data_IF_193684820697
#
_entry.id   IF_193684820697
#
_cell.length_a   1.000
_cell.length_b   1.000
_cell.length_c   1.000
_cell.angle_alpha   90.00
_cell.angle_beta   90.00
_cell.angle_gamma   90.00
#
_symmetry.space_group_name_H-M   'P 1'
#
loop_
_entity.id
_entity.type
_entity.pdbx_description
1 polymer ?
#
# COMPACT_ATOMS: atom_id res chain seq x y z
N UNK A 1 63.21 -4.89 4.07
CA UNK A 1 61.70 -4.74 5.04
C UNK A 1 60.86 -3.82 5.16
N UNK A 2 61.67 -2.73 4.97
CA UNK A 2 60.30 -1.46 4.83
C UNK A 2 59.74 -1.32 3.67
N UNK A 3 59.53 -2.08 2.40
CA UNK A 3 58.50 -2.04 1.44
C UNK A 3 57.70 -3.13 1.38
N UNK A 4 58.27 -4.43 2.34
CA UNK A 4 56.95 -5.83 2.68
C UNK A 4 56.28 -5.25 3.68
N UNK A 5 56.55 -4.53 4.75
CA UNK A 5 55.68 -3.75 6.09
C UNK A 5 54.44 -2.59 5.19
N UNK A 6 55.01 -1.73 4.24
CA UNK A 6 54.18 -0.95 3.82
C UNK A 6 53.18 -1.63 2.99
N UNK A 7 53.32 -2.67 2.18
CA UNK A 7 52.49 -3.73 1.68
C UNK A 7 51.17 -3.94 2.29
N UNK A 8 51.98 -4.68 3.39
CA UNK A 8 51.38 -5.61 4.77
C UNK A 8 50.22 -4.19 5.51
N UNK A 9 50.37 -3.39 5.77
CA UNK A 9 49.98 -2.04 5.80
C UNK A 9 48.53 -1.75 5.26
N UNK A 10 49.20 -1.58 3.46
CA UNK A 10 48.34 -1.20 2.73
C UNK A 10 47.00 -2.40 2.47
N UNK A 11 47.82 -3.72 2.23
CA UNK A 11 46.63 -4.95 2.18
C UNK A 11 45.57 -4.64 4.07
N UNK A 12 45.67 -4.63 4.53
CA UNK A 12 44.50 -4.38 6.19
C UNK A 12 44.23 -2.85 6.07
N UNK A 13 44.58 -1.79 5.66
CA UNK A 13 43.99 -0.95 5.53
C UNK A 13 42.87 -1.27 4.25
N UNK A 14 42.83 -1.75 3.74
CA UNK A 14 42.37 -2.49 2.19
C UNK A 14 40.77 -3.20 2.96
N UNK A 15 41.18 -4.09 3.79
CA UNK A 15 40.15 -5.05 4.51
C UNK A 15 39.73 -4.03 5.39
N UNK A 16 40.09 -3.80 6.00
CA UNK A 16 39.42 -2.57 6.63
C UNK A 16 38.37 -1.60 6.71
N UNK A 17 39.25 -1.04 5.40
CA UNK A 17 37.76 -0.01 5.01
C UNK A 17 37.03 -0.95 3.66
N UNK A 18 37.30 -1.61 3.36
CA UNK A 18 36.41 -2.68 2.70
C UNK A 18 35.27 -3.13 3.39
N UNK A 19 35.68 -3.65 4.89
CA UNK A 19 34.83 -4.44 5.40
C UNK A 19 34.24 -3.44 6.27
N UNK A 20 34.74 -2.29 6.48
CA UNK A 20 33.55 -1.23 7.05
C UNK A 20 32.73 -0.50 6.18
N UNK A 21 33.01 -0.59 4.74
CA UNK A 21 32.02 -0.14 4.41
C UNK A 21 30.84 -1.03 3.74
N UNK A 22 31.35 -2.49 3.91
CA UNK A 22 30.49 -3.59 3.37
C UNK A 22 29.38 -4.00 4.32
N UNK A 23 30.17 -3.64 5.67
CA UNK A 23 28.69 -3.17 7.23
C UNK A 23 27.96 -2.23 7.15
N UNK A 24 28.85 -1.26 6.47
CA UNK A 24 27.58 0.16 6.54
C UNK A 24 26.74 0.03 5.82
N UNK A 25 26.68 -0.94 4.55
CA UNK A 25 25.52 -0.48 3.30
C UNK A 25 24.65 -2.38 3.74
N UNK A 26 25.34 -2.56 4.43
CA UNK A 26 24.14 -3.85 5.05
C UNK A 26 23.74 -3.66 6.15
N UNK A 27 23.67 -2.89 7.14
CA UNK A 27 23.05 -2.06 7.76
C UNK A 27 22.21 -1.06 7.16
N UNK A 28 22.88 0.27 6.48
CA UNK A 28 21.56 0.52 5.53
C UNK A 28 20.52 0.00 4.90
N UNK A 29 20.98 -1.41 4.82
CA UNK A 29 19.72 -2.43 3.76
C UNK A 29 18.93 -2.81 5.01
N UNK A 30 19.43 -3.26 6.23
CA UNK A 30 18.38 -3.91 6.79
C UNK A 30 17.84 -2.69 7.69
N UNK A 31 18.19 -1.57 7.42
CA UNK A 31 17.27 -0.41 8.12
C UNK A 31 16.83 0.34 7.05
N UNK A 32 16.36 -0.19 5.89
CA UNK A 32 15.96 0.30 4.90
C UNK A 32 14.46 0.00 5.47
N UNK A 33 13.63 0.91 4.98
CA UNK A 33 12.09 0.71 4.97
C UNK A 33 11.64 -0.05 3.83
N UNK A 34 12.28 -0.34 2.84
CA UNK A 34 11.96 -1.14 1.60
C UNK A 34 12.47 -2.68 1.70
N UNK A 35 13.23 -2.66 2.71
CA UNK A 35 13.75 -4.15 3.17
C UNK A 35 12.56 -5.03 4.16
N UNK A 36 11.84 -5.63 3.75
CA UNK A 36 10.44 -6.56 4.35
C UNK A 36 10.91 -8.14 4.46
N UNK A 37 12.75 -8.84 4.24
CA UNK A 37 12.48 -10.02 4.02
C UNK A 37 12.74 -10.29 5.50
N UNK A 38 12.11 -9.88 6.29
CA UNK A 38 12.05 -10.45 7.97
C UNK A 38 10.81 -10.42 8.48
N UNK A 39 9.56 -10.38 7.52
CA UNK A 39 8.36 -10.27 7.60
C UNK A 39 7.60 -10.61 6.71
N UNK A 40 7.97 -10.81 5.24
CA UNK A 40 7.48 -11.25 4.07
C UNK A 40 8.63 -12.24 3.06
N UNK A 41 8.71 -12.87 3.04
CA UNK A 41 9.98 -13.88 1.56
C UNK A 41 9.25 -13.45 0.36
N UNK A 42 9.78 -13.77 -0.68
CA UNK A 42 9.65 -13.81 -2.15
C UNK A 42 8.74 -13.77 -2.50
N UNK A 43 8.02 -14.92 -2.37
CA UNK A 43 6.74 -15.78 -2.57
C UNK A 43 5.64 -14.93 -1.69
N UNK A 44 5.65 -14.26 -0.81
CA UNK A 44 4.79 -13.47 -0.32
C UNK A 44 4.86 -12.17 -0.69
N UNK A 45 5.77 -11.13 -1.03
CA UNK A 45 6.33 -9.88 -1.70
C UNK A 45 4.99 -9.92 -2.77
N UNK A 46 5.29 -10.92 -3.98
CA UNK A 46 4.39 -11.11 -5.35
C UNK A 46 2.98 -11.56 -4.48
N UNK A 47 2.47 -12.17 -3.81
CA UNK A 47 1.53 -12.31 -3.46
C UNK A 47 0.76 -10.94 -3.29
N UNK A 48 1.35 -10.28 -2.15
CA UNK A 48 1.10 -9.15 -1.52
C UNK A 48 0.70 -7.86 -2.89
N UNK A 49 1.55 -7.98 -3.47
CA UNK A 49 1.69 -6.53 -5.02
C UNK A 49 0.59 -6.85 -5.86
N UNK A 50 0.14 -8.20 -6.15
CA UNK A 50 -0.58 -8.53 -6.61
C UNK A 50 -2.16 -8.11 -6.22
N UNK A 51 -2.26 -8.91 -4.74
CA UNK A 51 -3.55 -8.65 -4.16
C UNK A 51 -3.88 -7.24 -3.94
N UNK A 52 -3.24 -6.08 -3.42
CA UNK A 52 -2.86 -4.91 -3.06
C UNK A 52 -3.63 -4.10 -4.43
N UNK A 53 -2.91 -4.43 -5.87
CA UNK A 53 -3.26 -4.33 -7.10
C UNK A 53 -4.62 -4.27 -7.05
N UNK A 54 -4.98 -5.20 -7.13
CA UNK A 54 -6.69 -5.83 -7.13
C UNK A 54 -7.42 -4.83 -6.03
N UNK A 55 -7.04 -4.86 -5.09
CA UNK A 55 -7.82 -3.94 -4.02
C UNK A 55 -7.98 -2.75 -4.64
N UNK A 56 -6.58 -1.97 -5.18
CA UNK A 56 -6.91 -0.68 -5.82
C UNK A 56 -7.35 -0.54 -6.83
N UNK A 57 -7.54 -1.13 -7.81
CA UNK A 57 -8.33 -1.40 -8.74
C UNK A 57 -10.18 -1.73 -8.68
N UNK A 58 -10.06 -2.34 -7.31
CA UNK A 58 -11.65 -1.89 -6.62
C UNK A 58 -11.80 -1.01 -6.15
N UNK A 59 -11.25 -0.50 -5.48
CA UNK A 59 -11.46 1.39 -4.68
C UNK A 59 -11.48 2.23 -5.53
N UNK A 60 -10.60 2.27 -6.60
CA UNK A 60 -10.33 3.13 -7.62
C UNK A 60 -11.22 3.13 -8.63
N UNK A 61 -12.07 1.63 -8.77
CA UNK A 61 -13.55 1.38 -10.25
C UNK A 61 -13.97 2.16 -9.04
N UNK A 62 -14.68 1.76 -7.58
CA UNK A 62 -15.80 2.73 -7.10
C UNK A 62 -15.72 3.81 -7.09
N UNK A 63 -15.00 4.74 -6.86
CA UNK A 63 -14.40 5.87 -6.64
C UNK A 63 -15.02 6.76 -7.77
N UNK A 64 -14.41 6.23 -8.90
CA UNK A 64 -14.64 6.74 -10.82
C UNK A 64 -16.43 6.26 -10.95
N UNK A 65 -17.22 4.69 -10.34
CA UNK A 65 -18.39 4.73 -10.64
C UNK A 65 -18.90 5.46 -10.43
N UNK A 66 -18.58 5.65 -8.59
CA UNK A 66 -20.36 6.52 -8.02
C UNK A 66 -19.96 8.18 -7.35
N UNK A 67 -18.51 8.88 -8.06
CA UNK A 67 -18.70 9.67 -7.12
C UNK A 67 -17.80 10.95 -8.79
N UNK A 68 -18.93 12.17 -8.97
CA UNK A 68 -18.13 13.05 -9.74
C UNK A 68 -17.62 13.79 -9.26
N UNK A 69 -16.61 14.94 -9.75
CA UNK A 69 -15.83 15.82 -9.34
C UNK A 69 -14.47 15.24 -8.90
N UNK A 70 -14.28 13.93 -9.10
CA UNK A 70 -12.57 13.58 -9.00
C UNK A 70 -12.10 13.53 -10.26
N UNK A 71 -10.60 14.25 -10.07
CA UNK A 71 -9.96 14.44 -11.07
C UNK A 71 -8.70 12.95 -11.09
N UNK A 72 -8.07 12.95 -9.74
CA UNK A 72 -7.03 11.45 -9.96
C UNK A 72 -7.62 11.05 -8.80
N UNK A 73 -7.00 9.67 -8.56
CA UNK A 73 -6.87 8.75 -7.38
C UNK A 73 -5.41 8.42 -7.38
N UNK A 74 -5.00 8.80 -6.23
CA UNK A 74 -3.70 7.46 -5.87
C UNK A 74 -3.67 6.97 -5.00
N UNK A 75 -2.79 5.93 -4.32
CA UNK A 75 -2.25 5.10 -3.40
C UNK A 75 -0.95 5.40 -2.85
N UNK A 76 -0.71 5.14 -1.31
CA UNK A 76 0.67 5.19 -0.58
C UNK A 76 0.75 3.65 -1.28
N UNK A 77 2.74 3.53 -1.12
CA UNK A 77 2.96 2.40 -1.08
C UNK A 77 1.98 1.15 0.32
N UNK A 78 2.09 -0.18 -0.17
CA UNK A 78 1.71 -1.00 0.94
C UNK A 78 2.57 -0.76 2.03
N UNK A 79 2.03 -0.86 3.54
CA UNK A 79 2.50 0.26 4.61
C UNK A 79 2.44 -1.36 5.39
N UNK A 80 3.59 -2.12 5.83
CA UNK A 80 3.67 -3.67 6.46
C UNK A 80 4.45 -2.92 7.80
N UNK A 81 3.04 -4.00 9.02
CA UNK A 81 3.77 -3.59 10.17
C UNK A 81 3.85 -5.03 11.02
N UNK A 82 4.27 -5.43 11.66
CA UNK A 82 4.19 -6.95 12.83
C UNK A 82 4.56 -7.65 12.23
N UNK A 83 4.36 -9.14 12.45
CA UNK A 83 5.08 -10.02 11.88
C UNK A 83 6.57 -10.77 12.16
N UNK A 84 7.09 -9.47 12.82
CA UNK A 84 8.19 -9.55 13.89
C UNK A 84 7.82 -10.78 14.77
N UNK A 85 7.25 -11.22 15.14
CA UNK A 85 6.98 -12.27 16.33
C UNK A 85 6.51 -11.42 17.65
N UNK A 86 6.07 -10.54 17.96
CA UNK A 86 5.35 -9.33 19.03
C UNK A 86 4.30 -8.68 18.04
N UNK A 87 4.19 -8.29 17.09
CA UNK A 87 2.85 -7.67 16.79
C UNK A 87 2.31 -8.55 15.94
N UNK A 88 1.34 -8.74 15.40
CA UNK A 88 -0.11 -9.66 14.24
C UNK A 88 0.42 -8.81 13.21
N UNK A 89 1.02 -9.32 12.18
CA UNK A 89 0.99 -8.82 10.81
C UNK A 89 0.00 -8.45 10.05
N UNK A 90 0.08 -6.70 9.69
CA UNK A 90 -0.96 -6.02 9.09
C UNK A 90 0.03 -5.43 7.55
N UNK A 91 -0.95 -5.08 7.00
CA UNK A 91 -0.54 -4.50 5.48
C UNK A 91 -1.63 -3.86 4.95
N UNK A 92 -1.39 -2.41 4.91
CA UNK A 92 -2.47 -1.53 4.64
C UNK A 92 -2.02 -0.53 3.47
N UNK A 93 -3.24 0.11 2.76
CA UNK A 93 -2.92 1.11 1.75
C UNK A 93 -3.69 2.72 2.54
N UNK A 94 -2.69 3.52 1.50
CA UNK A 94 -4.08 4.87 1.58
C UNK A 94 -4.63 5.32 0.64
N UNK A 95 -5.79 5.39 0.28
CA UNK A 95 -6.11 5.97 -0.90
C UNK A 95 -6.15 7.42 -1.02
N UNK A 96 -5.88 8.41 -1.96
CA UNK A 96 -6.15 9.66 -2.09
C UNK A 96 -6.82 10.12 -3.21
N UNK A 97 -7.37 10.89 -3.12
CA UNK A 97 -8.49 11.61 -3.98
C UNK A 97 -8.17 13.19 -4.16
N UNK A 98 -7.99 13.48 -5.85
CA UNK A 98 -8.10 14.74 -5.85
C UNK A 98 -9.29 15.40 -6.54
N UNK A 99 -9.79 16.38 -6.20
CA UNK A 99 -10.76 16.87 -6.75
C UNK A 99 -10.13 17.62 -8.29
N UNK A 100 -11.01 18.27 -8.94
CA UNK A 100 -11.08 18.88 -9.86
C UNK A 100 -10.64 20.39 -10.28
N UNK A 101 -10.11 20.94 -8.79
CA UNK A 101 -9.57 22.05 -8.50
C UNK A 101 -8.23 21.48 -8.00
N UNK A 102 -7.52 20.22 -8.22
CA UNK A 102 -6.63 20.16 -7.47
C UNK A 102 -6.33 20.13 -5.94
N UNK A 103 -7.28 19.86 -5.50
CA UNK A 103 -7.39 19.74 -3.83
C UNK A 103 -6.80 18.43 -3.65
N UNK A 104 -6.24 17.79 -2.65
CA UNK A 104 -5.83 16.42 -2.41
C UNK A 104 -6.48 16.29 -0.97
N UNK A 105 -7.14 15.30 -0.80
CA UNK A 105 -7.65 14.15 0.07
C UNK A 105 -7.19 12.67 0.88
N UNK A 106 -7.02 12.51 1.61
CA UNK A 106 -6.59 10.88 2.07
C UNK A 106 -7.68 10.49 2.79
N UNK A 107 -8.04 9.21 2.10
CA UNK A 107 -8.77 8.58 3.20
C UNK A 107 -8.44 7.97 4.33
N UNK A 108 -8.81 7.61 5.16
CA UNK A 108 -8.35 6.76 6.67
C UNK A 108 -7.92 7.41 7.40
N UNK A 109 -8.19 8.81 6.90
CA UNK A 109 -7.46 9.78 8.11
C UNK A 109 -8.42 10.26 9.43
N UNK A 110 -7.90 10.88 10.35
CA UNK A 110 -8.60 11.50 10.97
C UNK A 110 -9.30 12.75 10.64
N UNK A 111 -10.38 13.28 10.84
CA UNK A 111 -10.84 14.40 9.79
C UNK A 111 -11.61 15.03 11.61
N UNK A 112 -10.71 15.91 12.39
CA UNK A 112 -11.39 16.80 13.38
C UNK A 112 -10.90 15.60 14.68
N UNK A 113 -12.01 14.86 15.42
CA UNK A 113 -11.90 13.88 16.09
C UNK A 113 -11.90 12.70 15.55
N UNK A 114 -12.95 12.38 14.77
CA UNK A 114 -13.51 11.44 14.55
C UNK A 114 -12.38 10.86 13.50
N UNK A 115 -12.01 9.47 13.43
CA UNK A 115 -11.20 8.36 13.06
C UNK A 115 -12.03 7.06 11.66
N UNK A 116 -11.18 7.27 10.72
CA UNK A 116 -12.29 6.99 9.24
C UNK A 116 -11.50 5.23 8.96
N UNK A 117 -12.62 4.46 8.28
CA UNK A 117 -11.31 3.23 8.24
C UNK A 117 -10.24 2.97 7.35
N UNK A 118 -9.34 2.40 7.78
CA UNK A 118 -8.34 1.96 7.02
C UNK A 118 -8.82 1.04 6.05
N UNK A 119 -7.45 1.00 5.00
CA UNK A 119 -7.88 -0.10 3.82
C UNK A 119 -6.84 -1.04 3.68
N UNK A 120 -7.02 -2.39 3.59
CA UNK A 120 -5.76 -3.05 3.35
C UNK A 120 -6.34 -4.86 4.58
N UNK A 121 -5.10 -5.43 4.62
CA UNK A 121 -5.26 -7.07 4.79
C UNK A 121 -6.07 -7.60 5.77
N UNK A 122 -7.16 -7.21 6.43
CA UNK A 122 -7.81 -7.48 7.43
C UNK A 122 -9.80 -7.57 6.83
N UNK A 123 -9.58 -6.49 6.04
CA UNK A 123 -10.89 -5.70 6.54
C UNK A 123 -11.14 -5.88 4.80
N UNK A 124 -10.51 -5.86 3.79
CA UNK A 124 -10.72 -5.39 2.61
C UNK A 124 -10.04 -6.56 1.27
N UNK A 125 -8.52 -6.75 1.92
CA UNK A 125 -8.36 -8.00 1.03
C UNK A 125 -7.89 -9.08 1.96
N UNK A 126 -7.85 -10.67 1.40
CA UNK A 126 -7.40 -11.73 2.01
C UNK A 126 -6.36 -12.03 1.73
N UNK A 127 -5.12 -12.59 1.56
CA UNK A 127 -4.20 -13.16 0.94
C UNK A 127 -3.21 -14.48 1.83
N UNK A 128 -3.58 -15.24 1.00
CA UNK A 128 -2.54 -16.70 1.71
C UNK A 128 -2.31 -17.74 0.31
N UNK A 129 -1.70 -18.82 0.99
CA UNK A 129 -1.20 -19.60 -0.06
C UNK A 129 -2.41 -21.46 0.45
N UNK A 130 -2.76 -21.91 -0.29
CA UNK A 130 -3.37 -22.93 -0.10
C UNK A 130 -2.45 -23.81 -0.14
N UNK A 131 -2.41 -25.33 0.36
CA UNK A 131 -2.17 -26.29 0.84
C UNK A 131 -0.62 -26.79 -0.80
N UNK A 132 -1.14 -26.73 -1.97
CA UNK A 132 -0.31 -26.90 -2.37
C UNK A 132 0.36 -25.58 -3.23
N UNK A 133 0.83 -24.44 -2.30
CA UNK A 133 1.43 -23.30 -2.74
C UNK A 133 0.84 -22.72 -3.83
N UNK A 134 -0.69 -22.58 -3.69
CA UNK A 134 -0.77 -22.09 -5.03
C UNK A 134 -1.68 -20.14 -4.20
N UNK A 135 -1.80 -18.99 -4.73
CA UNK A 135 -1.92 -17.70 -4.61
C UNK A 135 -3.46 -18.24 -3.60
N UNK A 136 -4.27 -17.08 -3.02
CA UNK A 136 -5.22 -16.78 -2.67
C UNK A 136 -5.28 -15.65 -2.54
N UNK A 137 -6.23 -15.11 -3.19
CA UNK A 137 -6.54 -14.14 -3.08
C UNK A 137 -8.13 -13.31 -2.89
N UNK A 138 -8.42 -12.60 -1.80
CA UNK A 138 -9.88 -12.25 -1.79
C UNK A 138 -9.97 -11.17 -1.70
N UNK A 139 -11.57 -10.30 -1.85
CA UNK A 139 -11.58 -9.08 -2.15
C UNK A 139 -13.07 -9.02 -1.25
N UNK A 140 -12.56 -8.47 -0.50
CA UNK A 140 -14.40 -7.93 0.30
C UNK A 140 -15.42 -6.98 -0.25
N UNK A 141 -16.77 -8.05 -0.55
CA UNK A 141 -17.95 -7.33 -1.58
C UNK A 141 -18.95 -7.63 -0.75
N UNK A 142 -19.59 -6.58 0.02
CA UNK A 142 -20.47 -6.51 0.99
C UNK A 142 -20.20 -7.33 1.87
N UNK A 143 -21.05 -8.30 2.84
CA UNK A 143 -20.34 -8.98 3.93
C UNK A 143 -19.60 -10.41 3.48
N UNK A 144 -19.50 -10.40 1.97
CA UNK A 144 -18.72 -11.66 1.67
C UNK A 144 -17.34 -11.33 1.39
N UNK A 145 -16.42 -12.62 1.11
CA UNK A 145 -15.26 -12.09 0.49
C UNK A 145 -15.28 -12.98 -1.04
N UNK A 146 -14.77 -12.58 -1.76
CA UNK A 146 -14.88 -13.20 -3.07
C UNK A 146 -13.34 -13.71 -4.08
N UNK A 147 -13.41 -15.09 -3.75
CA UNK A 147 -11.73 -15.82 -4.08
C UNK A 147 -12.16 -15.12 -5.86
N UNK A 148 -10.65 -14.29 -6.47
CA UNK A 148 -10.78 -14.21 -7.25
C UNK A 148 -8.78 -14.04 -7.99
N UNK A 149 -8.73 -15.53 -7.32
CA UNK A 149 -7.30 -15.55 -7.47
C UNK A 149 -6.42 -15.89 -8.84
N UNK A 150 -7.65 -16.10 -9.44
CA UNK A 150 -7.34 -16.12 -10.96
C UNK A 150 -7.25 -15.42 -11.89
N UNK A 151 -7.37 -14.09 -11.50
CA UNK A 151 -8.07 -12.84 -12.17
C UNK A 151 -6.74 -11.98 -12.18
N UNK A 152 -6.37 -11.70 -13.34
CA UNK A 152 -5.78 -10.77 -13.48
C UNK A 152 -5.51 -9.69 -13.62
N UNK A 153 -6.79 -9.00 -13.41
CA UNK A 153 -7.73 -7.54 -13.46
C UNK A 153 -9.11 -7.65 -12.48
N UNK A 154 -9.73 -6.70 -11.95
CA UNK A 154 -10.43 -6.28 -11.27
C UNK A 154 -11.74 -7.59 -11.84
N UNK A 155 -12.45 -8.65 -11.25
CA UNK A 155 -13.27 -9.06 -12.35
C UNK A 155 -14.86 -8.24 -12.16
N UNK A 156 -15.66 -8.77 -12.83
CA UNK A 156 -17.11 -7.53 -12.61
C UNK A 156 -17.72 -8.11 -11.15
N UNK A 157 -17.59 -9.31 -10.44
CA UNK A 157 -18.41 -9.83 -9.45
C UNK A 157 -17.92 -9.03 -8.21
N UNK A 158 -16.21 -8.96 -8.36
CA UNK A 158 -15.67 -8.15 -7.25
C UNK A 158 -15.61 -6.43 -7.29
N UNK A 159 -16.51 -5.99 -8.11
CA UNK A 159 -16.75 -4.50 -8.50
C UNK A 159 -17.92 -4.24 -6.78
N UNK A 160 -17.61 -2.94 -5.89
CA UNK A 160 -18.27 -2.94 -5.39
C UNK A 160 -19.66 -1.56 -5.90
N UNK A 161 -20.70 -2.09 -5.46
CA UNK A 161 -22.05 -1.60 -5.82
C UNK A 161 -22.08 -0.64 -4.21
N UNK A 162 -21.66 -0.59 -3.07
CA UNK A 162 -21.76 0.36 -1.62
C UNK A 162 -20.49 0.53 -1.43
N UNK A 163 -19.97 1.49 -0.64
CA UNK A 163 -18.93 1.12 0.56
C UNK A 163 -19.31 2.48 1.49
N UNK A 164 -20.16 2.12 2.51
CA UNK A 164 -20.90 3.42 3.47
C UNK A 164 -19.35 3.80 4.36
N UNK A 165 -18.40 2.86 4.50
CA UNK A 165 -17.59 3.61 5.16
C UNK A 165 -16.43 4.85 4.37
N UNK A 166 -16.18 4.51 3.03
CA UNK A 166 -15.48 5.00 2.48
C UNK A 166 -16.59 6.50 1.95
N UNK A 167 -17.58 6.01 1.90
CA UNK A 167 -18.72 7.53 1.76
C UNK A 167 -18.74 8.47 2.52
N UNK A 168 -19.02 7.37 3.82
CA UNK A 168 -18.83 8.90 5.05
C UNK A 168 -17.73 9.53 5.06
N UNK A 169 -16.72 8.92 4.63
CA UNK A 169 -15.46 9.43 4.91
C UNK A 169 -14.91 11.06 3.56
N UNK A 170 -15.51 10.52 2.43
CA UNK A 170 -15.64 11.55 1.35
C UNK A 170 -16.49 12.51 1.57
N UNK A 171 -17.92 12.12 1.84
CA UNK A 171 -18.65 13.15 2.28
C UNK A 171 -18.55 14.16 4.00
N UNK A 172 -17.03 13.49 4.82
CA UNK A 172 -16.67 14.56 5.57
C UNK A 172 -15.08 15.35 5.01
N UNK A 173 -14.90 14.56 4.22
CA UNK A 173 -13.79 15.57 3.51
C UNK A 173 -14.01 16.54 2.90
N UNK A 174 -15.28 16.84 2.06
CA UNK A 174 -16.12 17.99 1.38
C UNK A 174 -17.07 18.46 2.39
N UNK A 175 -17.42 18.27 3.68
CA UNK A 175 -17.54 18.99 4.73
C UNK A 175 -16.63 19.74 5.22
N UNK A 176 -15.27 19.32 5.72
CA UNK A 176 -14.32 19.68 5.96
C UNK A 176 -13.50 20.97 5.04
N UNK A 177 -13.67 20.99 3.60
CA UNK A 177 -13.45 21.69 2.41
C UNK A 177 -12.11 21.16 1.68
N UNK A 178 -11.94 19.89 2.21
CA UNK A 178 -10.36 19.65 2.19
C UNK A 178 -11.07 19.08 0.28
N UNK A 179 -11.73 18.76 0.22
CA UNK A 179 -12.21 18.25 -1.46
C UNK A 179 -13.48 19.51 -1.59
N UNK A 180 -13.53 19.69 -2.90
CA UNK A 180 -14.69 20.73 -3.60
C UNK A 180 -15.59 20.33 -4.55
N UNK A 181 -16.85 20.15 -4.59
CA UNK A 181 -17.56 19.41 -5.82
C UNK A 181 -17.53 18.25 -5.81
N UNK A 182 -16.94 16.90 -5.04
CA UNK A 182 -16.84 15.70 -5.04
C UNK A 182 -18.22 15.24 -4.67
N UNK A 183 -19.26 14.82 -5.44
CA UNK A 183 -20.38 14.61 -5.12
C UNK A 183 -21.11 13.25 -5.82
N UNK A 184 -21.90 12.40 -4.63
CA UNK A 184 -22.51 11.02 -5.06
C UNK A 184 -23.04 11.22 -6.74
N UNK A 185 -22.54 10.54 -7.12
CA UNK A 185 -23.24 10.40 -8.50
C UNK A 185 -23.11 8.89 -9.69
N UNK A 186 -24.38 8.84 -10.42
CA UNK A 186 -24.01 7.63 -11.22
C UNK A 186 -23.69 7.95 -12.78
N UNK A 187 -22.88 9.18 -13.05
CA UNK A 187 -22.25 9.21 -14.20
C UNK A 187 -21.10 9.64 -13.82
N UNK A 188 -20.61 9.73 -12.49
CA UNK A 188 -19.06 9.17 -11.75
C UNK A 188 -18.08 10.59 -12.44
N UNK A 189 -16.58 9.82 -12.29
CA UNK A 189 -15.75 10.48 -13.06
C UNK A 189 -14.30 9.72 -13.82
N UNK A 190 -15.55 9.22 -15.25
CA UNK A 190 -14.74 8.17 -15.76
C UNK A 190 -13.41 8.46 -16.47
N UNK A 191 -13.10 9.81 -16.48
CA UNK A 191 -12.15 10.43 -16.69
C UNK A 191 -10.39 10.77 -15.89
N UNK A 192 -11.35 10.45 -14.30
CA UNK A 192 -10.19 10.50 -13.68
C UNK A 192 -9.24 9.38 -13.59
N UNK A 193 -8.22 10.26 -13.19
CA UNK A 193 -6.46 9.69 -13.57
C UNK A 193 -6.55 8.84 -12.41
N UNK A 194 -5.89 7.15 -12.58
CA UNK A 194 -5.57 6.06 -10.90
C UNK A 194 -3.91 6.01 -11.32
N UNK A 195 -3.09 6.32 -10.48
CA UNK A 195 -2.11 6.03 -9.88
C UNK A 195 -1.87 4.77 -8.90
N UNK A 196 -1.50 3.74 -9.64
CA UNK A 196 -1.27 2.83 -8.52
C UNK A 196 -0.14 2.72 -7.87
N UNK A 197 -0.08 1.81 -6.96
CA UNK A 197 1.37 1.80 -6.29
C UNK A 197 1.56 0.48 -4.99
N UNK A 198 2.41 -0.30 -5.72
CA UNK A 198 2.42 -1.95 -5.27
C UNK A 198 3.72 -2.05 -4.74
N UNK A 199 4.71 -0.67 -4.22
CA UNK A 199 5.68 -0.87 -3.66
C UNK A 199 5.21 -1.22 -1.93
N UNK A 200 6.19 -2.03 -1.52
CA UNK A 200 6.12 -2.20 0.11
C UNK A 200 6.88 -1.60 0.89
N UNK A 201 6.72 -1.21 2.10
CA UNK A 201 7.36 -0.34 2.80
C UNK A 201 6.96 -0.40 4.18
N UNK A 202 7.79 -1.24 5.24
CA UNK A 202 7.87 -0.84 6.76
C UNK A 202 7.06 0.42 6.87
N UNK A 203 6.31 0.53 8.41
CA UNK A 203 6.03 1.74 8.83
C UNK A 203 4.64 1.80 8.58
N UNK A 204 4.16 3.08 9.68
CA UNK A 204 2.92 3.59 10.02
C UNK A 204 1.92 4.26 8.53
N UNK A 205 1.24 3.45 7.87
CA UNK A 205 0.32 4.25 6.73
C UNK A 205 0.03 5.18 7.29
N UNK A 206 -0.21 5.60 8.56
CA UNK A 206 -0.45 6.89 9.44
C UNK A 206 0.39 8.00 8.89
N UNK A 207 1.49 7.83 8.71
CA UNK A 207 2.33 8.80 8.94
C UNK A 207 2.30 9.29 7.11
N UNK A 208 1.89 8.76 6.45
CA UNK A 208 2.58 9.14 4.94
C UNK A 208 1.51 10.22 4.85
N UNK A 209 1.92 11.38 3.98
CA UNK A 209 1.41 12.28 3.63
C UNK A 209 1.78 12.68 2.01
#
# INVERSE_FOLDING_TARGET
MKKKQLAIMAILFVLVSGGGYCMTKWIEYQNSPYNVSDVLDDKEVKLYKRGFRLLEEQLSTYIKERYSGVSKIEFSPIFVQGGDGQSMFRANIVPVIYDLQGNKAYLGKKIGEKSYSHYGSFWDVRLDFNGLDEEIIELKVGDDFIDISKSKKLPVEAKLSTKPKMNENIEALVKASQLKNVVKSEIGSPDAEVVYNTEIRKGDHLEWR
#
